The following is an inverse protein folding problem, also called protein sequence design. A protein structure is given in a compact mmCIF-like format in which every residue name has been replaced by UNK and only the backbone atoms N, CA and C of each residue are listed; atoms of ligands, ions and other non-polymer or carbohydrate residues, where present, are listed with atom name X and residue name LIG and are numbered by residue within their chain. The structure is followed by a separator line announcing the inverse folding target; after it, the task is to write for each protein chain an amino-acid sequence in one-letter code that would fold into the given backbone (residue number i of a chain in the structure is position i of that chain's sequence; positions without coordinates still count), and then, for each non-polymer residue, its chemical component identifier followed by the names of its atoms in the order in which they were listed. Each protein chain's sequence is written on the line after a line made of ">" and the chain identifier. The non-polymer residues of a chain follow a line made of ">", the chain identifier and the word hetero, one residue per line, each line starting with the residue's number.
data_IF_628734851502
#
_entry.id   IF_628734851502
#
_cell.length_a   1.000
_cell.length_b   1.000
_cell.length_c   1.000
_cell.angle_alpha   90.00
_cell.angle_beta   90.00
_cell.angle_gamma   90.00
#
_symmetry.space_group_name_H-M   'P 1'
#
loop_
_entity.id
_entity.type
_entity.pdbx_description
1 polymer ?
#
# COMPACT_ATOMS: atom_id res chain seq x y z
N UNK A 1 9.71 59.08 34.75
CA UNK A 1 10.25 58.13 33.54
C UNK A 1 10.36 56.72 33.05
N UNK A 2 8.66 56.78 33.31
CA UNK A 2 8.35 55.28 33.52
C UNK A 2 7.16 54.90 32.21
N UNK A 3 6.60 55.69 31.01
CA UNK A 3 5.56 55.92 30.50
C UNK A 3 6.57 55.39 28.81
N UNK A 4 7.92 55.36 29.16
CA UNK A 4 8.41 55.17 27.72
C UNK A 4 8.41 53.27 26.68
N UNK A 5 8.43 52.56 28.23
CA UNK A 5 8.56 51.20 27.94
C UNK A 5 7.13 50.45 27.88
N UNK A 6 5.99 51.33 27.67
CA UNK A 6 4.75 50.82 27.32
C UNK A 6 4.83 50.93 25.85
N UNK A 7 5.54 51.15 24.74
CA UNK A 7 5.06 51.73 23.58
C UNK A 7 5.89 50.74 22.35
N UNK A 8 7.09 50.43 22.55
CA UNK A 8 7.54 49.07 22.22
C UNK A 8 7.05 47.97 21.61
N UNK A 9 6.76 47.27 20.62
CA UNK A 9 5.69 46.20 20.68
C UNK A 9 6.42 44.93 20.61
N UNK A 10 6.04 44.18 21.45
CA UNK A 10 6.41 42.69 21.84
C UNK A 10 6.90 42.31 20.48
N UNK A 11 8.29 41.90 20.45
CA UNK A 11 9.69 41.70 19.67
C UNK A 11 8.88 39.93 18.96
N UNK A 12 8.37 39.45 19.89
CA UNK A 12 7.59 38.20 19.11
C UNK A 12 6.27 38.29 18.17
N UNK A 13 5.33 39.31 18.26
CA UNK A 13 4.83 39.68 17.60
C UNK A 13 5.24 40.33 15.82
N UNK A 14 6.32 40.69 15.62
CA UNK A 14 6.94 41.08 14.60
C UNK A 14 8.15 39.44 14.02
N UNK A 15 8.11 38.68 14.75
CA UNK A 15 8.58 37.43 13.98
C UNK A 15 7.65 36.48 13.72
N UNK A 16 6.12 36.54 14.09
CA UNK A 16 5.17 35.83 13.55
C UNK A 16 4.38 36.22 12.77
N UNK A 17 4.62 37.77 11.78
CA UNK A 17 4.17 38.48 11.26
C UNK A 17 4.79 38.33 9.86
N UNK A 18 6.40 38.24 10.23
CA UNK A 18 7.35 37.77 9.31
C UNK A 18 7.08 36.27 8.54
N UNK A 19 7.05 35.18 9.71
CA UNK A 19 6.40 34.49 9.14
C UNK A 19 4.99 34.07 8.39
N UNK A 20 3.77 34.81 9.02
CA UNK A 20 2.88 35.00 8.39
C UNK A 20 2.42 35.11 6.67
N UNK A 21 3.77 36.62 6.76
CA UNK A 21 3.77 37.63 5.33
C UNK A 21 5.06 36.14 4.54
N UNK A 22 5.74 35.62 4.98
CA UNK A 22 6.50 34.70 4.01
C UNK A 22 5.49 33.46 4.00
N UNK A 23 5.07 32.56 4.58
CA UNK A 23 3.79 31.76 4.25
C UNK A 23 2.66 32.13 3.57
N UNK A 24 2.40 33.39 3.53
CA UNK A 24 1.67 33.76 2.62
C UNK A 24 2.26 34.09 0.91
N UNK A 25 3.54 34.61 1.07
CA UNK A 25 4.15 34.27 0.14
C UNK A 25 4.04 33.21 -0.99
N UNK A 26 4.54 31.91 -0.16
CA UNK A 26 4.75 30.75 -0.64
C UNK A 26 3.43 29.92 -0.49
N UNK A 27 2.54 30.32 -0.21
CA UNK A 27 0.78 29.83 -0.58
C UNK A 27 0.78 29.98 -1.90
N UNK A 28 1.13 31.63 -2.25
CA UNK A 28 0.91 32.23 -3.42
C UNK A 28 1.45 31.55 -4.51
N UNK A 29 2.79 31.17 -4.78
CA UNK A 29 3.99 30.91 -5.59
C UNK A 29 3.23 29.14 -5.68
N UNK A 30 3.32 28.59 -4.42
CA UNK A 30 2.91 27.11 -4.72
C UNK A 30 1.64 26.55 -5.53
N UNK A 31 0.89 27.93 -5.53
CA UNK A 31 -1.00 27.26 -5.97
C UNK A 31 -1.04 27.95 -7.11
N UNK A 32 0.20 28.94 -7.78
CA UNK A 32 0.46 29.08 -9.46
C UNK A 32 1.10 27.93 -9.62
N UNK A 33 2.37 27.37 -9.06
CA UNK A 33 3.04 26.02 -9.66
C UNK A 33 2.07 24.98 -9.73
N UNK A 34 1.32 24.59 -8.93
CA UNK A 34 -0.20 23.87 -9.16
C UNK A 34 -1.06 23.67 -10.10
N UNK A 35 -0.98 25.11 -10.23
CA UNK A 35 -2.00 25.51 -11.49
C UNK A 35 -0.94 24.74 -12.89
N UNK A 36 -0.08 25.31 -12.82
CA UNK A 36 0.91 25.24 -13.72
C UNK A 36 1.27 23.74 -14.50
N UNK A 37 1.30 23.01 -13.15
CA UNK A 37 1.11 21.52 -12.74
C UNK A 37 -0.05 20.92 -13.42
N UNK A 38 -1.16 21.35 -13.16
CA UNK A 38 -2.34 20.85 -13.68
C UNK A 38 -2.49 21.34 -14.90
N UNK A 39 -2.06 22.32 -15.43
CA UNK A 39 -2.13 22.55 -17.46
C UNK A 39 -1.20 21.36 -17.65
N UNK A 40 0.08 21.27 -17.74
CA UNK A 40 1.12 20.55 -18.33
C UNK A 40 0.30 18.92 -17.87
N UNK A 41 -0.36 18.49 -16.94
CA UNK A 41 -1.41 17.34 -16.84
C UNK A 41 -2.37 17.38 -17.81
N UNK A 42 -2.70 18.63 -18.09
CA UNK A 42 -4.27 17.77 -18.74
C UNK A 42 -3.65 17.97 -20.44
N UNK A 43 -2.20 18.88 -20.25
CA UNK A 43 -1.60 18.74 -22.14
C UNK A 43 -1.46 17.83 -22.60
N UNK A 44 -0.61 16.71 -21.65
CA UNK A 44 -0.09 15.39 -22.15
C UNK A 44 -0.84 15.07 -21.92
N UNK A 45 -2.29 14.54 -21.26
CA UNK A 45 -3.41 13.59 -21.37
C UNK A 45 -3.59 13.85 -22.29
N UNK A 46 -4.07 14.90 -23.38
CA UNK A 46 -4.83 15.23 -24.50
C UNK A 46 -3.98 14.78 -25.49
N UNK A 47 -2.60 15.26 -25.68
CA UNK A 47 -1.55 14.90 -26.78
C UNK A 47 -1.52 13.21 -26.28
N UNK A 48 -1.43 12.60 -25.39
CA UNK A 48 -1.05 11.05 -25.20
C UNK A 48 -2.38 9.97 -25.60
N UNK A 49 -3.91 10.71 -25.57
CA UNK A 49 -4.78 10.40 -26.05
C UNK A 49 -5.00 10.46 -27.08
N UNK A 50 -4.43 11.56 -27.93
CA UNK A 50 -4.43 11.67 -29.47
C UNK A 50 -3.40 10.55 -29.89
N UNK A 51 -2.14 10.55 -29.73
CA UNK A 51 -0.81 9.72 -30.36
C UNK A 51 -1.61 8.32 -30.25
N UNK A 52 -1.78 7.45 -28.89
CA UNK A 52 -2.57 6.75 -28.90
C UNK A 52 -4.05 6.17 -29.96
N UNK A 53 -4.89 7.17 -30.27
CA UNK A 53 -5.67 6.92 -30.92
C UNK A 53 -4.98 6.44 -32.64
N UNK A 54 -4.19 7.39 -33.11
CA UNK A 54 -3.65 7.17 -34.19
C UNK A 54 -2.67 5.51 -34.38
N UNK A 55 -1.90 5.59 -33.21
CA UNK A 55 -1.48 4.37 -32.80
C UNK A 55 -2.64 2.98 -33.30
N UNK A 56 -3.46 3.00 -32.50
CA UNK A 56 -4.76 2.30 -32.52
C UNK A 56 -5.57 1.95 -33.84
N UNK A 57 -5.76 3.05 -34.21
CA UNK A 57 -6.30 2.70 -35.23
C UNK A 57 -4.89 2.16 -36.60
N UNK A 58 -4.28 2.33 -36.43
CA UNK A 58 -2.95 1.71 -37.59
C UNK A 58 -3.20 0.46 -37.24
N UNK A 59 -3.07 -0.28 -35.71
CA UNK A 59 -2.89 -1.49 -35.61
C UNK A 59 -4.09 -2.59 -35.38
N UNK A 60 -5.27 -1.48 -34.96
CA UNK A 60 -6.83 -2.37 -34.95
C UNK A 60 -6.85 -3.21 -34.03
N UNK A 61 -7.41 -4.60 -34.25
CA UNK A 61 -7.65 -6.14 -33.60
C UNK A 61 -5.97 -6.31 -32.95
N UNK A 62 -5.23 -6.22 -33.51
CA UNK A 62 -4.09 -6.84 -32.82
C UNK A 62 -3.74 -6.05 -31.90
N UNK A 63 -4.14 -5.05 -31.20
CA UNK A 63 -3.92 -4.69 -30.00
C UNK A 63 -4.78 -5.73 -28.61
N UNK A 64 -5.68 -5.55 -29.42
CA UNK A 64 -6.84 -6.38 -28.51
C UNK A 64 -6.46 -7.90 -28.33
N UNK A 65 -5.99 -8.77 -29.00
CA UNK A 65 -5.35 -9.83 -28.90
C UNK A 65 -4.24 -10.15 -28.03
N UNK A 66 -3.88 -8.84 -27.93
CA UNK A 66 -2.56 -8.89 -26.97
C UNK A 66 -2.81 -8.61 -25.76
N UNK A 67 -4.16 -8.06 -25.26
CA UNK A 67 -3.77 -7.51 -23.64
C UNK A 67 -3.80 -8.93 -22.87
N UNK A 68 -4.27 -9.74 -23.31
CA UNK A 68 -4.23 -11.32 -22.40
C UNK A 68 -2.09 -11.27 -22.23
N UNK A 69 -1.59 -10.89 -22.68
CA UNK A 69 -0.65 -11.54 -22.34
C UNK A 69 0.16 -10.46 -21.90
N UNK A 70 0.43 -8.89 -22.22
CA UNK A 70 0.37 -7.69 -21.38
C UNK A 70 -0.20 -7.82 -19.71
N UNK A 71 -1.15 -8.10 -19.80
CA UNK A 71 -2.15 -8.31 -18.32
C UNK A 71 -1.25 -9.63 -17.91
N UNK A 72 -1.14 -10.45 -18.07
CA UNK A 72 -0.66 -11.71 -17.65
C UNK A 72 1.11 -11.47 -17.23
N UNK A 73 1.82 -9.95 -18.11
CA UNK A 73 3.17 -9.65 -18.07
C UNK A 73 3.08 -8.88 -16.84
N UNK A 74 2.17 -7.97 -16.48
CA UNK A 74 1.92 -6.93 -15.55
C UNK A 74 1.99 -8.06 -13.92
N UNK A 75 1.08 -9.03 -14.59
CA UNK A 75 0.82 -9.88 -12.82
C UNK A 75 2.59 -10.57 -13.02
N UNK A 76 3.05 -11.15 -13.76
CA UNK A 76 4.15 -11.64 -13.62
C UNK A 76 5.08 -10.70 -12.56
N UNK A 77 4.96 -9.48 -13.42
CA UNK A 77 6.06 -8.34 -12.50
C UNK A 77 6.05 -8.28 -11.22
N UNK A 78 4.39 -8.47 -11.01
CA UNK A 78 4.00 -7.79 -9.60
C UNK A 78 4.57 -8.75 -8.68
N UNK A 79 4.28 -10.28 -9.16
CA UNK A 79 4.45 -11.59 -8.20
C UNK A 79 6.42 -11.59 -8.26
N UNK A 80 6.93 -11.18 -9.08
CA UNK A 80 8.11 -11.42 -9.37
C UNK A 80 8.68 -10.63 -7.81
N UNK A 81 8.30 -8.96 -7.96
CA UNK A 81 8.25 -8.13 -7.02
C UNK A 81 7.92 -8.31 -5.58
N UNK A 82 6.94 -9.25 -5.24
CA UNK A 82 6.88 -9.74 -4.17
C UNK A 82 7.64 -10.87 -3.69
N UNK A 83 7.82 -11.77 -4.43
CA UNK A 83 9.01 -12.82 -4.56
C UNK A 83 10.34 -12.61 -3.51
N UNK A 84 10.54 -11.18 -4.44
CA UNK A 84 12.04 -11.21 -4.36
C UNK A 84 11.36 -10.25 -2.63
N UNK A 85 11.08 -9.73 -2.34
CA UNK A 85 10.72 -8.72 -1.04
C UNK A 85 10.88 -10.05 0.14
N UNK A 86 9.90 -11.06 -0.22
CA UNK A 86 9.84 -12.02 0.62
C UNK A 86 11.67 -12.88 0.51
N UNK A 87 11.88 -13.22 -0.70
CA UNK A 87 13.32 -13.78 -0.34
C UNK A 87 14.68 -12.79 0.82
N UNK A 88 14.28 -11.10 0.85
CA UNK A 88 15.01 -10.24 1.60
C UNK A 88 14.76 -10.49 2.71
N UNK A 89 13.17 -10.83 3.02
CA UNK A 89 12.81 -10.97 4.24
C UNK A 89 13.58 -12.72 5.18
N UNK A 90 13.37 -13.57 4.03
CA UNK A 90 13.91 -15.15 4.37
C UNK A 90 15.47 -14.75 4.56
N UNK A 91 16.12 -14.09 3.89
CA UNK A 91 17.66 -14.11 3.88
C UNK A 91 18.16 -13.21 5.41
N UNK A 92 17.25 -11.78 5.58
CA UNK A 92 17.27 -11.41 6.76
C UNK A 92 16.84 -12.12 8.42
N UNK A 93 16.16 -13.16 7.89
CA UNK A 93 15.06 -14.30 9.36
C UNK A 93 16.71 -15.34 9.13
N UNK A 94 16.82 -15.68 8.17
CA UNK A 94 18.56 -17.02 8.33
C UNK A 94 19.42 -15.99 9.12
N UNK A 95 19.64 -14.61 8.59
CA UNK A 95 20.77 -14.11 9.34
C UNK A 95 20.99 -13.65 10.66
N UNK A 96 19.71 -13.77 11.40
CA UNK A 96 19.37 -12.99 12.50
C UNK A 96 19.25 -14.31 13.46
N UNK A 97 19.12 -15.64 12.61
CA UNK A 97 19.33 -17.09 13.30
C UNK A 97 20.77 -17.36 13.26
N UNK A 98 21.12 -17.09 12.50
CA UNK A 98 22.52 -17.52 12.16
C UNK A 98 23.16 -16.86 13.22
N UNK A 99 22.59 -15.48 13.91
CA UNK A 99 23.51 -15.03 14.56
C UNK A 99 22.99 -15.23 16.01
N UNK A 100 21.89 -15.29 16.36
CA UNK A 100 20.87 -16.04 17.31
C UNK A 100 22.15 -17.24 17.63
N UNK A 101 22.36 -17.99 17.05
CA UNK A 101 23.17 -19.51 17.24
C UNK A 101 24.51 -19.16 17.62
N UNK A 102 25.03 -18.57 17.33
CA UNK A 102 26.26 -17.93 17.32
C UNK A 102 26.86 -17.16 18.86
N UNK A 103 25.82 -16.33 19.71
CA UNK A 103 25.36 -15.92 20.93
C UNK A 103 25.52 -16.97 21.76
N UNK A 104 24.40 -18.15 21.40
CA UNK A 104 24.10 -19.01 22.29
C UNK A 104 26.09 -19.99 22.56
N UNK A 105 26.33 -20.15 21.41
CA UNK A 105 27.03 -20.61 21.25
C UNK A 105 28.63 -19.88 21.95
N UNK A 106 28.96 -18.91 21.56
CA UNK A 106 30.21 -17.93 22.28
C UNK A 106 29.75 -17.98 23.67
N UNK A 107 28.47 -17.65 23.89
CA UNK A 107 28.04 -17.74 25.93
C UNK A 107 28.52 -19.35 26.51
N UNK A 108 28.11 -20.27 25.67
CA UNK A 108 28.65 -21.94 26.10
C UNK A 108 29.63 -21.77 26.00
N UNK A 109 30.60 -21.22 25.36
CA UNK A 109 32.41 -21.33 25.21
C UNK A 109 32.76 -20.80 26.21
N UNK A 110 31.97 -19.77 26.46
CA UNK A 110 32.74 -18.50 27.92
C UNK A 110 32.48 -19.29 28.52
N UNK A 111 31.56 -20.15 29.29
CA UNK A 111 31.27 -20.21 30.31
C UNK A 111 32.57 -21.77 30.69
N UNK A 112 32.34 -22.34 29.59
CA UNK A 112 33.35 -23.66 29.67
C UNK A 112 34.62 -23.09 29.87
N UNK A 113 35.12 -21.99 29.50
CA UNK A 113 36.67 -21.41 29.67
C UNK A 113 36.87 -21.05 30.89
N UNK A 114 35.75 -20.48 31.33
CA UNK A 114 35.82 -19.81 32.84
C UNK A 114 35.34 -20.59 34.43
N UNK A 115 35.17 -21.79 34.10
CA UNK A 115 34.25 -23.14 34.73
C UNK A 115 34.94 -23.00 36.22
N UNK A 116 36.40 -22.39 36.01
CA UNK A 116 36.55 -22.63 37.78
C UNK A 116 36.22 -21.20 38.41
N UNK A 117 35.71 -20.34 37.53
CA UNK A 117 35.42 -18.66 38.48
C UNK A 117 34.16 -18.36 38.67
N UNK A 118 33.47 -19.46 37.37
CA UNK A 118 31.91 -18.73 37.28
C UNK A 118 31.04 -20.12 37.76
N UNK A 119 30.14 -19.40 38.69
CA UNK A 119 29.52 -20.46 39.45
C UNK A 119 28.00 -20.82 38.40
N UNK A 120 27.50 -22.04 38.04
CA UNK A 120 26.15 -21.85 36.98
C UNK A 120 25.22 -21.34 38.30
N UNK A 121 25.00 -19.93 38.09
CA UNK A 121 24.27 -19.31 39.55
C UNK A 121 22.87 -18.92 38.05
N UNK A 122 21.85 -18.86 39.25
CA UNK A 122 20.85 -17.83 38.93
C UNK A 122 20.23 -17.26 37.77
N UNK A 123 21.26 -16.37 37.68
CA UNK A 123 21.52 -15.29 36.52
C UNK A 123 22.11 -15.65 35.78
N UNK A 124 22.88 -16.80 35.19
CA UNK A 124 22.99 -17.40 34.49
C UNK A 124 22.39 -18.56 33.54
N UNK A 125 21.45 -18.77 34.32
CA UNK A 125 20.61 -19.33 33.70
C UNK A 125 19.85 -19.03 33.33
N UNK A 126 18.94 -17.96 33.46
CA UNK A 126 18.15 -16.97 33.13
C UNK A 126 18.81 -16.31 31.83
N UNK A 127 19.79 -15.82 31.70
CA UNK A 127 20.22 -15.35 30.31
C UNK A 127 20.67 -16.98 29.56
N UNK A 128 21.02 -18.12 29.56
CA UNK A 128 20.69 -19.19 29.00
C UNK A 128 19.31 -19.29 28.25
N UNK A 129 18.48 -19.05 29.22
CA UNK A 129 17.04 -19.85 29.08
C UNK A 129 16.60 -18.34 27.93
N UNK A 130 16.76 -17.41 28.15
CA UNK A 130 16.57 -16.09 27.45
C UNK A 130 17.15 -16.16 25.96
N UNK A 131 18.37 -16.78 25.85
CA UNK A 131 19.31 -16.71 24.73
C UNK A 131 18.61 -17.99 24.08
N UNK A 132 18.30 -19.05 24.54
CA UNK A 132 17.42 -20.49 24.00
C UNK A 132 15.87 -19.87 23.76
N UNK A 133 15.36 -19.20 24.16
CA UNK A 133 13.77 -18.86 23.55
C UNK A 133 14.35 -18.00 22.40
N UNK A 134 15.19 -16.80 22.32
CA UNK A 134 15.53 -16.19 21.45
C UNK A 134 16.09 -17.07 20.07
N UNK A 135 16.50 -17.73 20.33
CA UNK A 135 17.11 -18.60 19.11
C UNK A 135 15.71 -19.54 18.61
N UNK A 136 14.75 -20.07 19.57
CA UNK A 136 13.56 -20.83 18.85
C UNK A 136 12.65 -19.73 17.85
N UNK A 137 12.67 -18.27 18.81
CA UNK A 137 11.62 -17.20 18.09
C UNK A 137 12.16 -17.12 16.77
N UNK A 138 13.63 -16.84 16.41
CA UNK A 138 14.37 -16.49 15.42
C UNK A 138 14.25 -18.15 14.16
N UNK A 139 14.31 -18.94 14.91
CA UNK A 139 14.12 -20.23 13.88
C UNK A 139 12.60 -20.40 13.55
N UNK A 140 11.82 -19.81 14.17
CA UNK A 140 10.26 -19.93 13.51
C UNK A 140 10.22 -18.66 12.83
N UNK A 141 10.43 -17.84 13.05
CA UNK A 141 10.71 -16.60 11.79
C UNK A 141 11.28 -17.14 10.95
N UNK A 142 12.29 -17.85 10.56
CA UNK A 142 13.12 -18.27 9.65
C UNK A 142 11.96 -19.69 8.86
N UNK A 143 11.36 -20.52 9.88
CA UNK A 143 10.60 -21.00 9.29
C UNK A 143 9.67 -20.55 8.24
N UNK A 144 8.85 -19.23 8.74
CA UNK A 144 7.41 -18.98 8.32
C UNK A 144 7.90 -17.83 7.20
N UNK A 145 9.14 -16.92 7.29
CA UNK A 145 9.67 -16.49 6.12
C UNK A 145 9.44 -17.33 5.09
N UNK A 146 10.55 -18.69 4.59
CA UNK A 146 11.16 -19.69 3.84
C UNK A 146 9.39 -20.11 3.40
N UNK A 147 8.42 -20.65 4.22
CA UNK A 147 7.27 -20.96 3.73
C UNK A 147 6.58 -20.02 2.58
N UNK A 148 6.49 -18.58 3.19
CA UNK A 148 5.98 -17.45 2.44
C UNK A 148 6.71 -17.34 1.08
N UNK A 149 8.30 -17.03 1.41
CA UNK A 149 9.02 -16.93 0.50
C UNK A 149 8.67 -17.98 -0.92
N UNK A 150 8.82 -19.56 -0.33
CA UNK A 150 8.33 -20.53 -1.31
C UNK A 150 7.20 -20.70 -1.91
N UNK A 151 5.85 -19.73 -1.44
CA UNK A 151 4.26 -19.56 -1.74
C UNK A 151 4.48 -18.66 -2.94
N UNK A 152 5.23 -17.31 -2.89
CA UNK A 152 5.88 -16.59 -3.52
C UNK A 152 6.03 -17.04 -4.57
N UNK A 153 7.41 -17.47 -4.71
CA UNK A 153 8.48 -18.36 -5.46
C UNK A 153 7.40 -19.24 -7.24
N UNK A 154 6.38 -20.25 -6.02
CA UNK A 154 5.56 -20.60 -6.82
C UNK A 154 4.52 -20.14 -7.79
N UNK A 155 3.90 -18.72 -6.83
CA UNK A 155 3.31 -18.06 -8.04
C UNK A 155 3.46 -17.32 -8.84
N UNK A 156 5.09 -16.65 -8.64
CA UNK A 156 6.23 -16.22 -10.00
C UNK A 156 6.04 -17.06 -11.29
N UNK A 157 6.68 -18.58 -10.44
CA UNK A 157 6.71 -19.16 -11.32
C UNK A 157 5.69 -19.84 -12.60
N UNK A 158 4.11 -20.18 -11.82
CA UNK A 158 2.88 -19.83 -12.55
C UNK A 158 2.78 -18.84 -13.48
N UNK A 159 3.04 -17.72 -12.88
CA UNK A 159 2.69 -16.54 -13.40
C UNK A 159 3.81 -16.33 -14.81
N UNK A 160 5.39 -16.81 -14.60
CA UNK A 160 6.06 -16.44 -15.55
C UNK A 160 5.63 -17.64 -17.28
N UNK A 161 5.36 -18.85 -16.67
CA UNK A 161 4.93 -20.01 -17.29
C UNK A 161 3.37 -19.59 -18.11
N UNK A 162 2.66 -18.64 -17.69
CA UNK A 162 1.68 -18.17 -18.30
C UNK A 162 2.07 -16.95 -19.57
N UNK A 163 2.77 -16.17 -18.93
CA UNK A 163 3.24 -15.37 -19.84
C UNK A 163 3.53 -16.11 -21.43
N UNK A 164 5.16 -16.94 -20.86
CA UNK A 164 5.55 -17.70 -22.06
C UNK A 164 4.57 -18.43 -22.57
N UNK A 165 3.63 -18.94 -22.32
CA UNK A 165 2.51 -19.55 -23.09
C UNK A 165 1.81 -18.79 -23.89
N UNK A 166 1.73 -17.57 -23.79
CA UNK A 166 0.85 -16.53 -24.50
C UNK A 166 2.09 -15.83 -25.49
N UNK A 167 3.16 -15.72 -24.98
CA UNK A 167 4.36 -15.14 -25.76
C UNK A 167 4.11 -16.53 -27.26
N UNK A 168 4.24 -17.71 -26.93
CA UNK A 168 4.53 -18.45 -27.73
C UNK A 168 3.66 -18.25 -28.88
N UNK A 169 2.46 -17.97 -28.07
CA UNK A 169 0.83 -18.13 -28.80
C UNK A 169 0.62 -17.04 -29.62
N UNK A 170 1.12 -15.94 -29.37
CA UNK A 170 0.56 -14.33 -29.64
C UNK A 170 1.68 -13.49 -30.46
N UNK A 171 3.24 -14.29 -30.30
CA UNK A 171 4.48 -13.75 -30.53
C UNK A 171 4.33 -12.85 -31.93
N UNK A 172 3.51 -12.94 -32.98
CA UNK A 172 3.01 -11.94 -34.31
C UNK A 172 2.76 -10.75 -34.14
N UNK A 173 1.63 -10.78 -33.34
CA UNK A 173 0.85 -9.90 -32.61
C UNK A 173 1.45 -9.01 -31.57
N UNK A 174 2.43 -9.66 -30.95
CA UNK A 174 3.11 -9.08 -29.98
C UNK A 174 3.93 -7.45 -30.47
N UNK A 175 4.84 -8.36 -31.29
CA UNK A 175 5.96 -7.42 -32.33
C UNK A 175 5.18 -6.27 -32.92
N UNK A 176 3.96 -6.65 -33.63
CA UNK A 176 2.91 -5.70 -34.26
C UNK A 176 2.49 -4.62 -33.48
N UNK A 177 2.03 -5.29 -32.08
CA UNK A 177 1.42 -4.03 -31.28
C UNK A 177 2.43 -3.40 -30.13
N UNK A 178 3.69 -3.70 -29.97
CA UNK A 178 4.71 -2.95 -29.44
C UNK A 178 4.57 -1.95 -29.10
N UNK A 179 4.83 -0.81 -30.63
CA UNK A 179 4.67 0.06 -30.54
C UNK A 179 3.37 1.00 -29.85
N UNK A 180 2.52 0.69 -29.71
CA UNK A 180 1.23 1.20 -28.60
C UNK A 180 1.76 1.01 -27.75
N UNK A 181 2.06 -0.03 -26.49
CA UNK A 181 2.29 -0.43 -25.26
C UNK A 181 3.29 0.31 -25.16
N UNK A 182 4.92 0.35 -25.96
CA UNK A 182 5.94 1.74 -25.43
C UNK A 182 5.16 2.77 -25.13
N UNK A 183 4.65 3.29 -26.55
CA UNK A 183 4.05 4.34 -25.95
C UNK A 183 2.93 4.98 -25.72
N UNK A 184 2.37 3.92 -24.86
CA UNK A 184 1.28 4.20 -23.83
C UNK A 184 2.07 3.87 -22.40
N UNK A 185 3.10 3.11 -22.11
CA UNK A 185 4.12 2.90 -20.83
C UNK A 185 4.77 4.32 -20.88
N UNK A 186 5.40 5.15 -22.05
CA UNK A 186 5.44 6.54 -21.95
C UNK A 186 5.15 7.31 -21.23
N UNK A 187 4.14 7.17 -22.48
CA UNK A 187 2.64 8.42 -21.72
C UNK A 187 2.15 8.08 -20.21
N UNK A 188 2.16 6.91 -19.74
CA UNK A 188 1.74 6.53 -18.06
C UNK A 188 2.82 6.92 -17.17
N UNK A 189 4.03 6.98 -17.65
CA UNK A 189 5.27 7.59 -17.02
C UNK A 189 5.03 8.88 -16.59
N UNK A 190 4.89 9.98 -17.86
CA UNK A 190 4.63 11.13 -17.98
C UNK A 190 3.55 11.60 -17.02
N UNK A 191 2.48 10.79 -17.31
CA UNK A 191 1.04 11.22 -16.47
C UNK A 191 1.14 11.09 -15.08
N UNK A 192 1.79 10.01 -14.28
CA UNK A 192 2.56 9.46 -13.33
C UNK A 192 3.40 10.48 -12.58
N UNK A 193 4.07 10.91 -13.34
CA UNK A 193 5.31 12.02 -12.51
C UNK A 193 4.51 13.06 -12.56
N UNK A 194 3.85 13.77 -13.68
CA UNK A 194 3.14 14.93 -12.96
C UNK A 194 1.94 14.85 -11.96
N UNK A 195 1.56 13.62 -11.87
CA UNK A 195 0.66 13.47 -11.07
C UNK A 195 0.96 13.91 -9.48
N UNK A 196 2.11 13.02 -9.49
CA UNK A 196 3.21 12.71 -8.39
C UNK A 196 3.24 14.41 -8.12
N UNK A 197 4.05 14.80 -8.83
CA UNK A 197 4.13 16.48 -8.74
C UNK A 197 3.07 17.24 -8.07
N UNK A 198 1.82 16.93 -8.69
CA UNK A 198 0.81 17.76 -8.72
C UNK A 198 0.38 17.19 -6.43
N UNK A 199 0.76 16.22 -6.40
CA UNK A 199 0.54 15.55 -5.17
C UNK A 199 1.70 15.87 -4.07
N UNK A 200 2.85 16.20 -4.42
CA UNK A 200 3.63 17.21 -3.58
C UNK A 200 3.36 18.68 -3.57
N UNK A 201 2.99 19.15 -4.40
CA UNK A 201 2.89 20.87 -4.37
C UNK A 201 1.42 20.44 -3.38
N UNK A 202 0.29 20.16 -3.12
CA UNK A 202 -1.28 19.84 -2.62
C UNK A 202 -0.20 19.86 -1.37
N UNK A 203 0.64 18.61 -0.97
CA UNK A 203 1.47 18.23 0.53
C UNK A 203 2.32 19.59 1.09
N UNK A 204 2.64 20.29 0.23
CA UNK A 204 3.46 21.60 0.37
C UNK A 204 2.77 22.99 0.40
N UNK A 205 1.66 22.91 -0.44
CA UNK A 205 0.43 24.01 0.13
C UNK A 205 -0.47 24.11 1.28
N UNK A 206 -0.61 22.35 2.05
CA UNK A 206 -0.94 22.08 3.19
C UNK A 206 0.30 22.35 4.15
N UNK A 207 0.94 21.94 4.05
CA UNK A 207 2.23 22.28 4.74
C UNK A 207 2.46 23.58 5.65
N UNK A 208 2.18 24.76 4.48
CA UNK A 208 2.50 26.30 4.28
C UNK A 208 0.90 26.74 4.94
N UNK A 209 0.01 25.78 4.53
CA UNK A 209 -1.13 26.68 5.29
C UNK A 209 -1.53 26.38 7.12
N UNK A 210 -0.93 25.19 7.14
CA UNK A 210 -0.74 24.79 8.38
C UNK A 210 0.18 25.94 9.38
N UNK A 211 1.31 25.97 8.66
CA UNK A 211 2.50 27.34 9.55
C UNK A 211 1.75 28.64 9.52
N UNK A 212 1.18 28.96 8.13
CA UNK A 212 0.03 30.01 8.59
C UNK A 212 -0.86 30.45 9.76
N UNK A 213 -1.83 28.99 9.57
CA UNK A 213 -2.74 28.90 10.45
C UNK A 213 -1.82 28.47 12.38
N UNK A 214 -0.67 28.38 12.07
CA UNK A 214 0.27 27.91 13.42
C UNK A 214 0.65 29.41 13.83
N UNK A 215 0.78 30.26 12.97
CA UNK A 215 1.55 31.97 13.23
C UNK A 215 0.30 32.47 13.92
N UNK A 216 -1.02 32.34 12.60
CA UNK A 216 -2.29 33.09 13.43
C UNK A 216 -2.57 32.94 14.69
N UNK A 217 -2.28 31.41 15.25
CA UNK A 217 -2.88 31.25 16.94
C UNK A 217 -1.77 31.36 17.68
N UNK A 218 -0.13 31.68 17.06
CA UNK A 218 0.83 32.46 17.80
C UNK A 218 0.52 33.83 18.45
N UNK A 219 -0.38 34.63 17.53
CA UNK A 219 -0.18 36.06 17.77
C UNK A 219 -1.97 36.07 18.17
N UNK A 220 -2.56 34.83 18.22
CA UNK A 220 -3.70 35.10 18.94
C UNK A 220 -3.45 35.09 20.33
N UNK A 221 -2.33 33.81 20.81
CA UNK A 221 -2.12 33.66 22.10
C UNK A 221 -1.13 34.64 22.64
N UNK A 222 0.04 35.79 21.68
CA UNK A 222 0.53 36.86 22.33
C UNK A 222 -0.54 37.91 22.62
N UNK A 223 -1.16 38.03 22.11
CA UNK A 223 -2.24 39.28 21.93
C UNK A 223 -3.45 38.80 23.58
N UNK A 224 -3.45 37.66 23.71
CA UNK A 224 -4.26 37.03 25.16
C UNK A 224 -3.30 37.61 26.17
N UNK A 225 -2.27 36.94 26.03
CA UNK A 225 -0.82 37.25 26.89
C UNK A 225 -0.80 38.65 27.89
N UNK A 226 -1.04 39.67 26.61
CA UNK A 226 -0.54 40.97 26.68
C UNK A 226 -1.72 41.65 27.43
N UNK A 227 -3.04 41.07 27.16
CA UNK A 227 -4.47 41.63 27.54
C UNK A 227 -4.47 41.01 28.97
N UNK A 228 -4.04 39.80 29.57
CA UNK A 228 -3.89 39.50 30.77
C UNK A 228 -2.88 39.66 31.33
N UNK A 229 -1.51 39.83 30.80
CA UNK A 229 -0.91 41.18 31.29
C UNK A 229 -1.57 42.00 32.23
N UNK A 230 -1.53 43.18 31.01
CA UNK A 230 -2.58 44.55 31.59
C UNK A 230 -3.77 44.26 32.72
N UNK A 231 -4.39 43.77 32.72
CA UNK A 231 -5.85 42.93 33.59
C UNK A 231 -5.02 43.06 34.90
N UNK A 232 -3.58 42.07 35.23
CA UNK A 232 -3.08 41.56 36.22
C UNK A 232 -2.86 42.93 36.50
N UNK A 233 -2.11 43.68 35.93
CA UNK A 233 -1.57 45.33 36.77
C UNK A 233 -2.66 46.12 37.10
N UNK A 234 -3.62 46.22 36.91
CA UNK A 234 -4.74 47.17 37.60
C UNK A 234 -4.78 48.33 36.63
N UNK A 235 -4.19 48.37 35.91
CA UNK A 235 -4.35 49.38 34.72
C UNK A 235 -5.82 49.51 34.20
N UNK A 236 -6.72 48.74 34.48
CA UNK A 236 -8.12 48.60 33.86
C UNK A 236 -8.98 48.81 35.10
N UNK A 237 -9.18 49.44 35.92
CA UNK A 237 -10.32 49.60 36.68
C UNK A 237 -11.23 51.06 36.51
N UNK A 238 -10.46 52.29 35.67
CA UNK A 238 -10.95 52.87 35.05
C UNK A 238 -11.51 53.36 33.38
N UNK A 239 -12.09 53.12 33.01
CA UNK A 239 -12.41 53.20 31.26
C UNK A 239 -12.01 52.04 30.49
N UNK A 240 -13.33 51.29 30.57
CA UNK A 240 -13.48 51.16 28.89
C UNK A 240 -14.02 49.46 28.94
N UNK A 241 -15.55 49.39 29.32
CA UNK A 241 -16.30 48.01 28.90
C UNK A 241 -16.33 47.38 27.47
N UNK A 242 -15.64 48.28 26.86
CA UNK A 242 -15.70 47.49 25.41
C UNK A 242 -14.32 46.48 25.12
N UNK A 243 -12.97 46.67 25.97
CA UNK A 243 -12.08 46.19 25.79
C UNK A 243 -12.40 44.16 26.17
N UNK A 244 -13.30 43.76 27.17
CA UNK A 244 -13.62 43.01 28.06
C UNK A 244 -14.75 42.23 27.56
N UNK A 245 -15.09 42.43 26.40
CA UNK A 245 -16.12 41.54 25.48
C UNK A 245 -15.39 40.52 24.73
N UNK A 246 -16.27 38.97 25.45
CA UNK A 246 -15.61 38.14 24.32
C UNK A 246 -15.37 38.36 22.74
N UNK A 247 -14.02 38.27 22.15
CA UNK A 247 -14.41 38.57 20.92
C UNK A 247 -15.20 38.20 20.05
N UNK A 248 -15.56 38.49 19.02
CA UNK A 248 -16.76 37.93 18.05
C UNK A 248 -15.40 37.13 17.74
N UNK A 249 -16.16 36.33 16.03
CA UNK A 249 -15.13 35.40 15.51
C UNK A 249 -14.82 36.46 14.47
N UNK A 250 -13.61 36.23 14.59
CA UNK A 250 -12.94 37.24 13.84
C UNK A 250 -13.43 37.01 11.94
N UNK A 251 -13.64 38.35 10.80
CA UNK A 251 -13.91 38.10 9.64
C UNK A 251 -13.71 37.34 8.63
N UNK A 252 -14.86 36.07 8.86
CA UNK A 252 -14.61 34.66 8.17
C UNK A 252 -14.73 33.39 9.23
N UNK A 253 -14.66 33.70 10.36
CA UNK A 253 -15.14 32.39 11.41
C UNK A 253 -16.59 32.68 11.73
N UNK A 254 -17.49 32.76 10.92
CA UNK A 254 -19.23 32.52 10.96
C UNK A 254 -19.27 30.97 10.96
N UNK A 255 -18.72 30.26 12.45
CA UNK A 255 -19.77 29.13 12.67
C UNK A 255 -19.95 28.09 10.98
N UNK A 256 -18.96 26.98 11.25
CA UNK A 256 -19.28 25.92 10.12
C UNK A 256 -19.95 24.92 11.50
N UNK A 257 -21.53 24.85 11.54
CA UNK A 257 -21.83 23.93 12.78
C UNK A 257 -23.54 23.96 12.35
N UNK A 258 -23.76 23.70 11.00
CA UNK A 258 -24.60 23.12 10.90
C UNK A 258 -24.95 22.24 9.12
N UNK A 259 -25.46 21.05 8.95
CA UNK A 259 -25.96 20.50 7.89
C UNK A 259 -26.79 21.16 7.21
N UNK A 260 -27.00 22.15 5.97
CA UNK A 260 -28.10 22.29 5.30
C UNK A 260 -27.77 23.32 4.22
N UNK A 261 -27.49 22.82 3.14
CA UNK A 261 -28.12 23.23 1.95
C UNK A 261 -27.55 25.27 1.75
N UNK A 262 -26.44 24.89 0.78
CA UNK A 262 -26.17 26.08 -0.34
C UNK A 262 -24.36 26.32 -0.71
N UNK A 263 -24.44 24.79 -1.61
CA UNK A 263 -23.29 25.15 -2.52
C UNK A 263 -23.29 25.70 -3.38
N UNK A 264 -23.02 27.13 -2.90
CA UNK A 264 -22.51 28.07 -4.55
C UNK A 264 -21.03 28.05 -4.58
N UNK A 265 -20.30 27.72 -5.09
CA UNK A 265 -18.99 28.71 -6.01
C UNK A 265 -17.65 29.33 -4.93
N UNK A 266 -17.10 27.95 -4.85
CA UNK A 266 -15.69 28.25 -4.69
C UNK A 266 -14.73 26.86 -4.81
N UNK A 267 -15.10 26.61 -5.97
CA UNK A 267 -13.91 26.38 -6.67
C UNK A 267 -13.14 24.64 -6.48
N UNK A 268 -13.83 23.80 -6.05
CA UNK A 268 -13.85 22.16 -6.00
C UNK A 268 -13.32 22.48 -7.69
N UNK A 269 -11.99 21.98 -7.74
CA UNK A 269 -11.28 21.71 -9.16
C UNK A 269 -11.53 20.11 -9.12
N UNK A 270 -12.64 20.27 -10.48
CA UNK A 270 -12.75 18.49 -10.84
C UNK A 270 -11.47 17.61 -10.23
N UNK A 271 -12.14 16.61 -9.76
CA UNK A 271 -11.05 15.77 -9.66
C UNK A 271 -10.41 15.28 -10.96
N UNK A 272 -9.34 15.25 -10.76
CA UNK A 272 -9.07 14.92 -12.37
C UNK A 272 -8.91 13.85 -12.83
N UNK A 273 -8.98 13.61 -14.04
CA UNK A 273 -9.71 12.77 -14.61
C UNK A 273 -8.69 11.31 -14.61
N UNK A 274 -9.61 10.15 -14.34
CA UNK A 274 -8.56 9.06 -13.91
C UNK A 274 -8.30 8.95 -15.67
N UNK A 275 -6.79 8.74 -15.97
CA UNK A 275 -5.93 8.99 -17.25
C UNK A 275 -6.04 7.51 -17.36
N UNK A 276 -5.80 6.40 -16.81
CA UNK A 276 -6.28 5.13 -17.21
C UNK A 276 -7.36 5.04 -17.79
N UNK A 277 -8.41 5.09 -16.96
CA UNK A 277 -10.45 5.31 -17.63
C UNK A 277 -9.83 5.91 -18.88
N UNK A 278 -9.59 7.26 -18.93
CA UNK A 278 -9.34 7.95 -20.40
C UNK A 278 -8.33 7.69 -21.38
N UNK A 279 -7.31 6.90 -21.24
CA UNK A 279 -6.00 6.07 -22.39
C UNK A 279 -7.20 4.87 -22.52
N UNK A 280 -8.31 4.52 -21.84
CA UNK A 280 -8.45 2.92 -22.14
C UNK A 280 -9.63 3.21 -23.01
N UNK A 281 -10.17 3.85 -22.65
CA UNK A 281 -11.90 5.18 -23.66
C UNK A 281 -10.92 5.37 -25.29
N UNK A 282 -9.88 5.88 -25.57
CA UNK A 282 -9.23 5.54 -26.69
C UNK A 282 -9.27 4.16 -27.19
N UNK A 283 -9.95 2.93 -26.49
CA UNK A 283 -9.42 1.76 -27.17
C UNK A 283 -10.94 1.14 -27.63
N UNK A 284 -11.89 2.02 -27.17
CA UNK A 284 -13.38 1.11 -27.34
C UNK A 284 -13.98 1.99 -28.84
N UNK A 285 -13.68 3.19 -29.75
CA UNK A 285 -14.61 3.97 -30.21
C UNK A 285 -14.37 3.53 -31.83
N UNK A 286 -13.53 2.03 -31.79
CA UNK A 286 -13.39 1.72 -33.06
C UNK A 286 -14.26 0.76 -33.59
N UNK A 287 -16.02 0.63 -33.36
CA UNK A 287 -16.76 0.20 -33.90
C UNK A 287 -17.80 0.73 -34.04
N UNK A 288 -18.98 0.99 -34.62
CA UNK A 288 -19.40 2.29 -35.34
C UNK A 288 -21.06 0.70 -35.04
N UNK A 289 -22.13 1.29 -34.69
CA UNK A 289 -24.04 0.89 -34.18
C UNK A 289 -23.86 -0.52 -35.25
N UNK A 290 -23.74 -1.33 -34.52
CA UNK A 290 -25.20 -2.39 -34.87
C UNK A 290 -26.04 -2.60 -33.30
N UNK A 291 -27.11 -2.62 -33.41
CA UNK A 291 -28.19 -2.86 -32.11
C UNK A 291 -27.82 -4.61 -31.92
N UNK A 292 -27.93 -4.46 -30.75
CA UNK A 292 -29.26 -5.34 -30.05
C UNK A 292 -28.69 -7.72 -30.45
N UNK A 293 -28.23 -8.04 -29.62
CA UNK A 293 -28.63 -9.47 -29.83
C UNK A 293 -28.26 -9.83 -28.47
N UNK A 294 -29.49 -10.34 -27.51
CA UNK A 294 -29.19 -10.90 -26.16
C UNK A 294 -28.65 -12.17 -26.52
N UNK A 295 -27.43 -12.49 -25.92
CA UNK A 295 -26.59 -13.56 -25.98
C UNK A 295 -26.31 -14.29 -24.81
N UNK A 296 -26.30 -15.35 -24.02
CA UNK A 296 -27.06 -16.16 -22.77
C UNK A 296 -25.37 -16.04 -22.36
N UNK A 297 -25.09 -16.09 -21.13
CA UNK A 297 -23.91 -16.53 -20.09
C UNK A 297 -23.83 -18.07 -20.23
N UNK A 298 -22.95 -18.59 -21.44
CA UNK A 298 -22.57 -19.95 -21.19
C UNK A 298 -21.72 -19.95 -19.47
N UNK A 299 -21.95 -20.03 -18.72
CA UNK A 299 -21.13 -20.25 -17.74
C UNK A 299 -20.70 -21.85 -17.72
N UNK A 300 -19.70 -21.39 -18.85
CA UNK A 300 -18.76 -23.30 -18.49
C UNK A 300 -17.76 -23.23 -16.91
N UNK A 301 -18.72 -23.75 -16.03
CA UNK A 301 -18.12 -24.48 -14.89
C UNK A 301 -17.08 -25.41 -15.35
N UNK A 302 -15.90 -25.42 -14.91
CA UNK A 302 -14.93 -26.19 -15.50
C UNK A 302 -15.20 -27.52 -14.74
N UNK A 303 -15.53 -28.58 -15.98
CA UNK A 303 -15.51 -30.21 -15.22
C UNK A 303 -14.69 -30.87 -14.75
N UNK A 304 -13.49 -30.02 -14.69
CA UNK A 304 -11.96 -30.70 -13.94
C UNK A 304 -11.62 -30.19 -12.63
N UNK A 305 -12.27 -28.96 -11.75
CA UNK A 305 -12.08 -28.64 -10.85
C UNK A 305 -12.89 -29.86 -9.86
N UNK A 306 -13.84 -30.42 -10.26
CA UNK A 306 -14.10 -31.95 -9.20
C UNK A 306 -13.40 -32.95 -9.11
N UNK A 307 -12.49 -33.07 -10.14
CA UNK A 307 -11.54 -34.42 -10.07
C UNK A 307 -10.48 -33.79 -8.94
N UNK A 308 -9.94 -33.03 -8.73
CA UNK A 308 -8.85 -32.38 -7.90
C UNK A 308 -9.51 -32.61 -6.32
N UNK A 309 -10.80 -32.10 -6.13
CA UNK A 309 -11.35 -31.76 -4.97
C UNK A 309 -11.47 -33.50 -4.56
N UNK A 310 -12.31 -34.50 -4.74
CA UNK A 310 -12.39 -35.76 -4.67
C UNK A 310 -10.75 -36.46 -4.44
N UNK A 311 -9.40 -36.15 -5.13
CA UNK A 311 -8.49 -36.74 -4.65
C UNK A 311 -8.23 -35.70 -3.75
N UNK A 312 -7.98 -34.71 -3.48
CA UNK A 312 -7.37 -33.54 -2.12
C UNK A 312 -8.05 -34.21 -0.84
N UNK A 313 -9.47 -34.53 -0.95
CA UNK A 313 -10.82 -35.52 0.44
C UNK A 313 -10.06 -36.87 0.52
N UNK A 314 -9.57 -37.60 -0.58
CA UNK A 314 -8.94 -38.50 -0.18
C UNK A 314 -7.35 -38.75 0.29
N UNK A 315 -6.77 -37.58 0.32
CA UNK A 315 -5.27 -37.41 0.64
C UNK A 315 -5.55 -36.74 2.18
N UNK A 316 -6.70 -35.95 2.59
CA UNK A 316 -6.82 -35.62 3.89
C UNK A 316 -7.58 -36.98 4.39
N UNK A 317 -8.13 -37.68 4.00
CA UNK A 317 -8.33 -39.22 5.01
C UNK A 317 -7.45 -39.82 4.87
N UNK A 318 -6.92 -39.80 4.01
CA UNK A 318 -5.54 -41.21 4.15
C UNK A 318 -4.50 -40.07 5.40
N UNK A 319 -4.23 -39.08 5.60
CA UNK A 319 -3.58 -38.16 6.71
C UNK A 319 -4.02 -38.40 7.81
N UNK A 320 -5.55 -38.76 7.84
CA UNK A 320 -6.26 -38.48 9.16
C UNK A 320 -6.32 -40.24 9.36
N UNK A 321 -6.05 -41.27 8.42
CA UNK A 321 -5.89 -42.56 8.76
C UNK A 321 -4.80 -43.02 9.61
N UNK A 322 -3.69 -42.27 8.44
CA UNK A 322 -2.27 -42.34 9.04
C UNK A 322 -1.90 -41.51 10.44
N UNK A 323 -2.52 -40.59 10.86
CA UNK A 323 -2.28 -40.08 11.66
C UNK A 323 -2.73 -40.75 13.38
N UNK A 324 -3.28 -41.92 12.63
CA UNK A 324 -3.75 -42.65 14.32
C UNK A 324 -2.53 -43.69 14.27
N UNK A 325 -1.15 -43.47 15.35
CA UNK A 325 -0.53 -44.69 14.88
C UNK A 325 -0.91 -46.24 15.50
N UNK A 326 -0.72 -47.17 14.36
CA UNK A 326 -1.19 -48.62 14.26
C UNK A 326 -0.70 -48.80 16.16
N UNK A 327 -1.55 -49.08 17.02
CA UNK A 327 -1.20 -49.55 18.31
C UNK A 327 -1.43 -50.99 17.88
N UNK A 328 -0.15 -52.11 16.94
CA UNK A 328 0.57 -53.32 17.41
C UNK A 328 1.06 -53.52 18.74
N UNK A 329 0.77 -54.17 19.45
CA UNK A 329 0.94 -54.54 20.50
C UNK A 329 1.84 -54.69 21.39
N UNK A 330 1.95 -53.92 22.38
CA UNK A 330 3.38 -54.49 23.71
C UNK A 330 4.50 -53.72 23.45
N UNK A 331 4.66 -52.68 24.24
CA UNK A 331 6.33 -52.76 24.47
C UNK A 331 7.50 -51.44 23.50
N UNK A 332 6.99 -50.43 23.45
CA UNK A 332 7.66 -49.28 23.12
C UNK A 332 8.87 -49.44 22.50
N UNK A 333 9.03 -50.14 21.51
CA UNK A 333 10.07 -49.92 20.38
C UNK A 333 9.34 -50.97 19.32
N UNK A 334 8.45 -49.80 18.51
CA UNK A 334 8.40 -50.15 16.75
C UNK A 334 9.24 -48.98 16.09
N UNK A 335 10.51 -49.54 15.61
CA UNK A 335 11.13 -49.12 14.21
C UNK A 335 10.19 -49.32 13.14
N UNK A 336 8.67 -48.13 13.43
CA UNK A 336 7.87 -47.99 12.40
C UNK A 336 8.78 -46.47 10.97
N UNK A 337 9.62 -46.85 10.81
CA UNK A 337 10.37 -45.68 9.71
C UNK A 337 9.31 -45.68 8.45
N UNK A 338 8.74 -46.78 8.12
CA UNK A 338 7.96 -47.21 7.03
C UNK A 338 6.83 -46.17 6.95
N UNK A 339 5.94 -46.22 8.23
CA UNK A 339 4.70 -45.58 8.76
C UNK A 339 5.24 -44.11 8.88
N UNK A 340 5.74 -44.02 9.37
CA UNK A 340 6.51 -42.47 9.31
C UNK A 340 6.87 -41.80 8.45
N UNK A 341 7.83 -42.81 7.37
CA UNK A 341 7.97 -42.02 6.10
C UNK A 341 7.03 -42.14 5.22
N UNK A 342 5.81 -42.48 5.26
CA UNK A 342 4.25 -42.39 4.31
C UNK A 342 3.31 -41.18 4.90
N UNK A 343 3.51 -41.40 6.17
CA UNK A 343 2.68 -40.24 7.01
C UNK A 343 3.42 -38.85 6.68
N UNK A 344 4.80 -38.34 6.67
CA UNK A 344 5.50 -37.93 5.96
C UNK A 344 5.02 -37.18 4.81
N UNK A 345 5.56 -38.30 3.96
CA UNK A 345 5.48 -38.32 2.20
C UNK A 345 3.27 -37.55 2.36
N UNK A 346 2.83 -38.33 2.70
CA UNK A 346 1.12 -38.32 2.68
C UNK A 346 1.10 -36.68 3.06
N UNK A 347 1.51 -36.23 3.88
CA UNK A 347 1.34 -34.75 4.54
C UNK A 347 1.95 -33.83 3.47
N UNK A 348 3.52 -34.38 2.84
CA UNK A 348 4.20 -33.35 1.80
C UNK A 348 3.26 -33.34 1.17
N UNK A 349 2.84 -34.12 0.43
CA UNK A 349 1.93 -34.43 -0.71
C UNK A 349 0.86 -33.41 -0.84
N UNK A 350 0.15 -33.36 0.30
CA UNK A 350 -1.40 -32.40 0.55
C UNK A 350 -0.76 -31.47 0.89
N UNK A 351 0.01 -30.71 1.62
CA UNK A 351 0.49 -29.80 1.79
C UNK A 351 0.92 -28.91 0.36
N UNK A 352 1.84 -29.69 -0.76
CA UNK A 352 1.57 -29.19 -1.50
C UNK A 352 0.92 -28.85 -3.06
N UNK A 353 -0.24 -30.02 -2.97
CA UNK A 353 -1.26 -29.49 -3.48
C UNK A 353 -2.15 -28.37 -2.71
N UNK A 354 -2.50 -28.39 -1.71
CA UNK A 354 -3.11 -27.35 -0.75
C UNK A 354 -2.11 -26.05 -1.17
N UNK A 355 -1.00 -26.02 -1.20
CA UNK A 355 -0.22 -24.60 -1.90
C UNK A 355 -0.28 -24.29 -2.90
N UNK A 356 -0.22 -25.19 -4.20
CA UNK A 356 -1.04 -24.95 -5.28
C UNK A 356 -2.42 -24.45 -6.07
N UNK A 357 -3.23 -24.92 -5.02
CA UNK A 357 -4.65 -24.51 -5.05
C UNK A 357 -4.56 -23.02 -4.51
N UNK A 358 -3.85 -22.86 -3.28
CA UNK A 358 -3.72 -21.43 -2.83
C UNK A 358 -2.67 -20.62 -3.61
N UNK A 359 -1.86 -21.08 -4.40
CA UNK A 359 -1.70 -20.40 -5.36
C UNK A 359 -2.79 -19.68 -6.42
N UNK A 360 -3.26 -20.65 -7.00
CA UNK A 360 -4.19 -20.62 -7.96
C UNK A 360 -5.27 -19.90 -8.12
N UNK A 361 -5.61 -19.57 -7.00
CA UNK A 361 -6.98 -18.64 -6.01
C UNK A 361 -6.09 -17.33 -5.88
N UNK A 362 -4.93 -17.38 -5.09
CA UNK A 362 -4.15 -15.88 -5.16
C UNK A 362 -3.61 -15.36 -6.81
N UNK A 363 -3.19 -16.15 -7.65
CA UNK A 363 -3.66 -15.77 -8.84
C UNK A 363 -4.76 -15.12 -9.54
N UNK A 364 -5.39 -15.67 -9.31
CA UNK A 364 -7.27 -15.46 -9.61
C UNK A 364 -7.23 -14.06 -8.99
N UNK A 365 -7.01 -13.28 -7.79
CA UNK A 365 -7.07 -12.53 -7.22
C UNK A 365 -6.32 -11.25 -7.34
N UNK A 366 -5.24 -11.69 -7.78
CA UNK A 366 -4.38 -10.38 -8.72
C UNK A 366 -4.66 -10.55 -9.75
N UNK A 367 -5.25 -10.94 -10.80
CA UNK A 367 -6.14 -11.02 -11.95
C UNK A 367 -7.17 -9.95 -11.68
N UNK A 368 -8.40 -10.62 -10.61
CA UNK A 368 -9.37 -9.64 -9.81
C UNK A 368 -8.54 -8.34 -9.76
N UNK A 369 -7.66 -7.77 -8.95
CA UNK A 369 -7.36 -6.43 -8.40
C UNK A 369 -6.76 -5.71 -9.75
N UNK A 370 -6.17 -6.38 -10.89
CA UNK A 370 -5.70 -6.58 -11.83
C UNK A 370 -7.05 -5.27 -12.84
N UNK A 371 -7.61 -6.08 -12.51
CA UNK A 371 -9.41 -5.58 -13.67
C UNK A 371 -9.82 -4.53 -12.77
N UNK A 372 -9.96 -4.29 -11.33
CA UNK A 372 -10.69 -3.59 -10.76
C UNK A 372 -9.57 -2.46 -10.67
N UNK A 373 -8.16 -2.45 -10.64
CA UNK A 373 -7.74 -1.21 -10.94
C UNK A 373 -7.81 -0.35 -12.43
N UNK A 374 -8.28 -1.55 -12.87
CA UNK A 374 -8.48 -1.02 -14.72
C UNK A 374 -10.08 -0.51 -14.65
N UNK A 375 -11.58 -0.79 -13.85
CA UNK A 375 -12.46 -0.61 -14.00
C UNK A 375 -12.81 0.47 -12.71
N UNK A 376 -12.44 1.36 -12.12
CA UNK A 376 -12.66 2.00 -11.42
C UNK A 376 -14.24 2.29 -10.61
N UNK A 377 -15.15 1.75 -11.52
CA UNK A 377 -16.76 2.04 -10.77
C UNK A 377 -17.04 1.22 -9.73
N UNK A 378 -16.31 0.09 -9.31
CA UNK A 378 -16.78 -0.50 -8.32
C UNK A 378 -16.04 0.16 -6.74
N UNK A 379 -14.98 0.39 -6.69
CA UNK A 379 -14.76 0.85 -5.56
C UNK A 379 -15.19 2.11 -4.44
N UNK A 380 -15.89 2.47 -4.91
CA UNK A 380 -16.64 3.83 -4.47
C UNK A 380 -18.10 3.10 -3.69
N UNK A 381 -18.48 2.52 -4.21
CA UNK A 381 -19.82 1.79 -3.59
C UNK A 381 -19.43 1.16 -2.58
N UNK A 382 -18.68 0.38 -2.03
CA UNK A 382 -18.33 -0.09 -1.03
C UNK A 382 -17.06 0.85 0.28
N UNK A 383 -17.07 1.88 -0.01
CA UNK A 383 -16.62 3.12 0.85
C UNK A 383 -17.24 3.63 1.14
N UNK A 384 -18.28 3.70 0.21
CA UNK A 384 -19.64 4.63 0.88
C UNK A 384 -20.36 3.68 1.83
N UNK A 385 -20.61 2.38 1.74
CA UNK A 385 -21.37 2.11 2.59
C UNK A 385 -20.91 1.77 4.38
N UNK A 386 -19.56 1.99 3.90
CA UNK A 386 -18.83 2.19 5.31
C UNK A 386 -18.82 2.94 6.14
N UNK A 387 -19.15 4.30 5.85
CA UNK A 387 -19.24 5.31 6.38
C UNK A 387 -20.64 5.73 6.67
N UNK A 388 -21.86 5.13 7.15
CA UNK A 388 -23.38 5.27 7.52
C UNK A 388 -23.38 4.86 8.72
N UNK A 389 -22.58 3.97 9.36
CA UNK A 389 -22.77 3.17 10.25
C UNK A 389 -21.45 3.06 11.71
N UNK A 390 -21.03 4.40 11.18
CA UNK A 390 -20.25 4.78 13.04
C UNK A 390 -20.68 6.28 13.39
#
# INVERSE_FOLDING_TARGET
>A
MEQEEENDLDPRIQIELEKLNTATDEINKLEIELDEANTTFRMILNESTRRLKVLSKKLGSCIDRVRPYFAALEVAKKAQQECQKAAVIFQRANEIHAAAKETVALAEQRFMSNKHEWQFDNAWQEMLNHATIKVMEAENQKVESGREHQKRAMLFNAAEQQVQQLEDRLRRHIIKARPYFDEKALCQEQLGTQKERIEQLQEQINKTKYTYSEALRQLEQISNEIHMKRKSLGIIECENELLTRPREPGVGAELCDSPSSSKTDFSIKSPLPDFNLELDKCEVHSMGSISGTTSSAVSEKDENEDLDDEYLDELKLKVKELAVRPIDGGEGKSNDEIWESELKHTVDKLDHIMLMQECAKELNNYKGEIKIASDPIKTDELSAQTNELN
#
